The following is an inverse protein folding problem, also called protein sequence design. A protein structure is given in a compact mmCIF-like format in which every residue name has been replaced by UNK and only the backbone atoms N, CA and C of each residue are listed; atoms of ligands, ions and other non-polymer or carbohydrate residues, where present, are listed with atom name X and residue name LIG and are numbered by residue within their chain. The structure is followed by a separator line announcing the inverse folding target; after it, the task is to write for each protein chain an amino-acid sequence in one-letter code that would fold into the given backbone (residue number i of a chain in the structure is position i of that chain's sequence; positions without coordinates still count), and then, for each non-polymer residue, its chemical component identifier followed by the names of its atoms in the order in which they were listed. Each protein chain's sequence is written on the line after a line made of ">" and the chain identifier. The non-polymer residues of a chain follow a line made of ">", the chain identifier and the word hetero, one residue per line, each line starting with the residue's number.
data_IF_412538124242
#
_entry.id   IF_412538124242
#
_cell.length_a   1.000
_cell.length_b   1.000
_cell.length_c   1.000
_cell.angle_alpha   90.00
_cell.angle_beta   90.00
_cell.angle_gamma   90.00
#
_symmetry.space_group_name_H-M   'P 1'
#
loop_
_entity.id
_entity.type
_entity.pdbx_description
1 polymer ?
#
# COMPACT_ATOMS: atom_id res chain seq x y z
N UNK A 1 0.10 -14.69 -21.85
CA UNK A 1 0.02 -13.12 -21.16
C UNK A 1 0.80 -13.65 -20.11
N UNK A 2 2.18 -12.80 -19.97
CA UNK A 2 2.41 -12.96 -18.53
C UNK A 2 1.57 -12.44 -17.68
N UNK A 3 1.05 -12.41 -16.31
CA UNK A 3 0.37 -12.05 -15.43
C UNK A 3 0.75 -10.52 -15.18
N UNK A 4 0.59 -9.42 -15.43
CA UNK A 4 1.33 -8.18 -14.54
C UNK A 4 0.56 -8.51 -13.00
N UNK A 5 2.24 -7.90 -12.73
CA UNK A 5 2.35 -7.99 -11.37
C UNK A 5 1.03 -7.26 -10.42
N UNK A 6 0.73 -7.75 -8.98
CA UNK A 6 0.09 -6.91 -8.28
C UNK A 6 0.42 -5.70 -7.72
N UNK A 7 -0.25 -4.91 -7.55
CA UNK A 7 0.21 -3.59 -6.31
C UNK A 7 -0.48 -3.67 -5.38
N UNK A 8 0.66 -2.81 -4.64
CA UNK A 8 0.60 -3.32 -2.89
C UNK A 8 0.35 -1.74 -2.81
N UNK A 9 -0.85 -1.41 -2.15
CA UNK A 9 -1.93 -0.29 -1.64
C UNK A 9 -1.78 -0.09 -0.16
N UNK A 10 -0.58 0.77 0.37
CA UNK A 10 -0.91 1.14 1.64
C UNK A 10 -1.83 2.19 1.88
N UNK A 11 -2.68 1.83 3.32
CA UNK A 11 -3.44 2.94 3.42
C UNK A 11 -3.16 3.43 4.65
N UNK A 12 -2.70 4.87 5.39
CA UNK A 12 -1.53 5.41 6.43
C UNK A 12 -3.03 6.93 6.72
N UNK A 13 -2.94 7.36 7.92
CA UNK A 13 -3.87 8.18 8.42
C UNK A 13 -4.66 8.38 9.67
N UNK A 14 -4.94 9.47 10.36
CA UNK A 14 -5.53 9.62 11.80
C UNK A 14 -6.46 8.00 12.11
N UNK A 15 -6.45 7.83 13.30
CA UNK A 15 -7.47 6.94 13.84
C UNK A 15 -8.89 7.67 13.57
N UNK A 16 -9.56 7.10 13.44
CA UNK A 16 -11.34 7.96 13.19
C UNK A 16 -12.02 8.35 12.02
N UNK A 17 -10.38 8.41 10.86
CA UNK A 17 -10.89 8.57 9.28
C UNK A 17 -11.52 8.13 8.37
N UNK A 18 -11.99 6.58 9.29
CA UNK A 18 -12.85 5.95 8.52
C UNK A 18 -12.20 4.53 7.75
N UNK A 19 -10.55 4.39 7.57
CA UNK A 19 -10.18 3.76 6.84
C UNK A 19 -10.38 2.14 6.54
N UNK A 20 -10.83 1.85 7.65
CA UNK A 20 -11.35 0.40 7.72
C UNK A 20 -12.82 -0.23 6.88
N UNK A 21 -13.44 1.03 6.86
CA UNK A 21 -14.95 0.53 6.17
C UNK A 21 -14.25 1.17 4.84
N UNK A 22 -13.49 2.30 4.45
CA UNK A 22 -12.91 2.71 3.30
C UNK A 22 -12.75 1.60 2.38
N UNK A 23 -11.64 0.33 2.72
CA UNK A 23 -11.34 -0.79 2.37
C UNK A 23 -12.08 -1.37 2.14
N UNK A 24 -12.94 -1.72 3.46
CA UNK A 24 -13.89 -3.03 3.04
C UNK A 24 -14.81 -2.49 1.96
N UNK A 25 -15.22 -1.71 1.68
CA UNK A 25 -16.13 -0.85 0.53
C UNK A 25 -15.07 -1.23 -0.58
N UNK A 26 -14.02 -1.02 -0.73
CA UNK A 26 -13.39 -1.32 -2.14
C UNK A 26 -13.50 -2.46 -2.20
N UNK A 27 -12.67 -3.57 -1.40
CA UNK A 27 -12.70 -5.17 -1.64
C UNK A 27 -14.06 -5.55 -2.17
N UNK A 28 -14.91 -4.99 -1.79
CA UNK A 28 -16.16 -5.45 -2.18
C UNK A 28 -16.54 -4.92 -3.55
N UNK A 29 -16.19 -3.89 -3.89
CA UNK A 29 -16.14 -3.19 -5.44
C UNK A 29 -14.71 -3.93 -6.56
N UNK A 30 -13.89 -4.01 -5.84
CA UNK A 30 -12.93 -4.78 -6.68
C UNK A 30 -12.31 -6.30 -6.26
N UNK A 31 -13.08 -7.26 -6.64
CA UNK A 31 -12.58 -8.89 -5.78
C UNK A 31 -10.94 -8.88 -6.18
N UNK A 32 -10.24 -7.90 -7.23
CA UNK A 32 -8.70 -8.43 -7.16
C UNK A 32 -8.04 -7.57 -6.29
N UNK A 33 -8.54 -7.00 -5.47
CA UNK A 33 -8.07 -6.37 -3.95
C UNK A 33 -8.16 -7.15 -2.46
N UNK A 34 -7.30 -7.72 -2.19
CA UNK A 34 -6.95 -8.28 -1.36
C UNK A 34 -6.56 -7.76 0.30
N UNK A 35 -6.80 -8.23 1.59
CA UNK A 35 -6.47 -7.41 2.41
C UNK A 35 -5.17 -8.32 2.51
N UNK A 36 -4.10 -7.55 3.29
CA UNK A 36 -2.66 -8.59 3.25
C UNK A 36 -3.05 -9.29 4.85
N UNK A 37 -2.60 -10.59 4.98
CA UNK A 37 -2.65 -11.91 6.01
C UNK A 37 -1.69 -11.19 6.91
N UNK A 38 -1.84 -10.43 8.24
CA UNK A 38 -0.70 -10.17 9.14
C UNK A 38 -0.25 -11.50 9.93
N UNK A 39 1.00 -11.79 10.90
CA UNK A 39 1.53 -12.63 11.69
C UNK A 39 0.91 -11.62 12.82
N UNK A 40 0.88 -12.38 13.95
CA UNK A 40 0.64 -11.90 15.51
C UNK A 40 1.11 -12.95 16.44
N UNK A 41 1.51 -12.86 17.88
CA UNK A 41 1.73 -13.62 18.62
C UNK A 41 0.57 -14.03 19.62
N UNK A 42 -0.79 -12.82 19.50
CA UNK A 42 -1.74 -13.33 20.14
C UNK A 42 -2.15 -14.65 19.86
N UNK A 43 -2.80 -15.88 20.46
CA UNK A 43 -3.06 -17.05 20.67
C UNK A 43 -4.32 -16.67 19.69
N UNK A 44 -4.47 -17.28 18.84
CA UNK A 44 -5.84 -17.86 18.00
C UNK A 44 -7.04 -18.05 19.24
N UNK A 45 -7.80 -17.21 18.37
CA UNK A 45 -9.61 -16.90 18.84
C UNK A 45 -10.27 -18.23 18.07
N UNK A 46 -11.58 -18.23 18.93
CA UNK A 46 -12.61 -18.99 18.07
C UNK A 46 -13.19 -18.87 17.10
N UNK A 47 -12.91 -19.61 15.87
CA UNK A 47 -13.87 -18.87 14.48
C UNK A 47 -12.41 -18.32 13.80
N UNK A 48 -11.93 -18.13 14.22
CA UNK A 48 -10.35 -17.60 13.28
C UNK A 48 -9.42 -18.90 13.07
N UNK A 49 -8.82 -18.39 11.34
CA UNK A 49 -8.04 -19.69 11.01
C UNK A 49 -6.69 -19.49 10.53
N UNK A 50 -5.94 -20.00 11.15
CA UNK A 50 -4.12 -20.02 10.17
C UNK A 50 -3.94 -19.51 9.19
N UNK A 51 -3.11 -18.34 8.41
CA UNK A 51 -3.27 -18.04 7.39
C UNK A 51 -4.32 -17.04 6.59
N UNK A 52 -5.48 -17.31 6.97
CA UNK A 52 -6.76 -16.59 6.85
C UNK A 52 -6.74 -15.56 7.48
N UNK A 53 -6.96 -15.81 9.00
CA UNK A 53 -7.30 -14.39 9.81
C UNK A 53 -5.99 -13.61 10.44
N UNK A 54 -5.13 -14.68 10.59
CA UNK A 54 -3.60 -14.29 10.79
C UNK A 54 -2.61 -14.93 10.57
N UNK A 55 -1.06 -15.20 10.22
CA UNK A 55 -0.72 -16.38 10.91
C UNK A 55 -0.17 -15.55 12.42
N UNK A 56 -0.10 -16.89 13.33
CA UNK A 56 -0.04 -17.11 14.71
C UNK A 56 1.04 -17.78 14.81
N UNK A 57 2.02 -16.84 15.31
CA UNK A 57 3.58 -17.20 15.88
C UNK A 57 3.63 -17.16 17.41
N UNK A 58 4.33 -18.34 17.97
CA UNK A 58 5.03 -17.58 18.89
C UNK A 58 5.52 -16.73 19.40
N UNK A 59 5.67 -15.92 20.42
CA UNK A 59 7.16 -14.58 20.40
C UNK A 59 8.26 -14.59 20.04
N UNK A 60 8.60 -15.81 20.61
CA UNK A 60 10.07 -16.33 20.03
C UNK A 60 10.40 -16.31 18.32
N UNK A 61 9.61 -17.14 17.87
CA UNK A 61 9.38 -17.36 16.31
C UNK A 61 9.01 -15.65 15.65
N UNK A 62 8.32 -14.89 16.09
CA UNK A 62 8.19 -13.55 15.55
C UNK A 62 9.47 -13.02 15.59
N UNK A 63 10.05 -13.32 16.53
CA UNK A 63 11.51 -12.23 17.32
C UNK A 63 12.14 -12.60 15.93
N UNK A 64 12.62 -14.29 15.65
CA UNK A 64 13.58 -14.51 15.00
C UNK A 64 13.18 -13.92 13.82
N UNK A 65 12.33 -14.14 12.61
CA UNK A 65 11.31 -13.55 12.15
C UNK A 65 11.83 -12.22 11.55
N UNK A 66 11.53 -11.12 12.70
CA UNK A 66 11.99 -9.92 12.43
C UNK A 66 13.56 -10.12 12.45
N UNK A 67 14.50 -10.64 13.09
CA UNK A 67 16.00 -10.63 13.11
C UNK A 67 16.37 -11.37 11.31
N UNK A 68 15.62 -11.60 10.94
CA UNK A 68 15.63 -12.29 9.82
C UNK A 68 15.23 -11.56 8.47
N UNK A 69 14.54 -10.70 8.78
CA UNK A 69 14.28 -9.18 7.78
C UNK A 69 12.78 -10.44 7.40
N UNK A 70 12.02 -11.15 7.38
CA UNK A 70 10.75 -11.95 6.82
C UNK A 70 9.76 -10.81 7.46
N UNK A 71 10.00 -9.93 8.86
CA UNK A 71 8.65 -9.40 9.09
C UNK A 71 9.23 -7.52 8.52
N UNK A 72 8.66 -7.14 7.76
CA UNK A 72 8.84 -5.72 7.19
C UNK A 72 8.70 -4.68 8.12
N UNK A 73 7.51 -4.47 8.60
CA UNK A 73 7.05 -3.98 9.52
C UNK A 73 6.22 -4.76 10.67
N UNK A 74 6.57 -3.80 12.13
CA UNK A 74 5.63 -4.62 12.96
C UNK A 74 5.60 -3.50 14.56
N UNK A 75 4.14 -3.71 15.25
CA UNK A 75 4.02 -3.01 16.26
C UNK A 75 3.26 -3.75 17.27
N UNK A 76 3.64 -3.48 18.62
CA UNK A 76 3.26 -4.08 19.83
C UNK A 76 1.48 -3.63 20.44
N UNK A 77 0.78 -4.28 20.29
CA UNK A 77 -0.90 -3.81 20.88
C UNK A 77 -0.99 -4.90 22.00
N UNK A 78 -1.16 -4.73 23.20
CA UNK A 78 -1.88 -5.36 24.36
C UNK A 78 -0.67 -6.55 24.79
N UNK A 79 0.15 -6.04 24.64
CA UNK A 79 1.43 -7.09 24.87
C UNK A 79 1.78 -8.38 23.72
N UNK A 80 0.65 -7.94 22.48
CA UNK A 80 1.24 -8.89 21.47
C UNK A 80 1.86 -8.03 20.31
N UNK A 81 2.52 -8.74 19.44
CA UNK A 81 3.29 -8.47 18.41
C UNK A 81 2.10 -8.88 16.86
N UNK A 82 2.26 -7.45 16.32
CA UNK A 82 1.59 -8.45 14.86
C UNK A 82 2.73 -7.42 13.86
N UNK A 83 2.41 -8.04 12.57
CA UNK A 83 3.63 -7.59 11.60
C UNK A 83 3.14 -8.15 10.27
N UNK A 84 3.61 -7.46 9.21
CA UNK A 84 3.21 -7.72 7.97
C UNK A 84 4.45 -9.00 7.35
N UNK A 85 4.36 -9.76 6.60
CA UNK A 85 5.29 -10.52 6.28
C UNK A 85 5.59 -10.54 5.15
N UNK A 86 7.08 -10.18 4.52
CA UNK A 86 7.26 -10.24 3.09
C UNK A 86 6.82 -10.81 2.41
N UNK A 87 6.64 -12.39 2.69
CA UNK A 87 6.39 -13.72 1.70
C UNK A 87 4.90 -13.52 1.39
N UNK A 88 4.11 -12.88 2.27
CA UNK A 88 2.66 -12.80 2.24
C UNK A 88 2.57 -11.69 0.95
N UNK A 89 3.28 -10.89 1.11
CA UNK A 89 2.98 -9.69 -0.23
C UNK A 89 3.68 -10.42 -1.61
N UNK A 90 4.73 -10.61 -1.54
CA UNK A 90 5.31 -11.38 -2.06
C UNK A 90 4.69 -12.44 -3.25
N UNK A 91 4.25 -13.31 -2.72
CA UNK A 91 3.19 -14.23 -3.30
C UNK A 91 1.89 -13.45 -3.70
N UNK A 92 1.30 -12.77 -3.07
CA UNK A 92 -0.11 -12.09 -3.84
C UNK A 92 0.29 -11.12 -4.87
N UNK A 93 1.49 -10.74 -4.73
CA UNK A 93 1.68 -9.53 -6.05
C UNK A 93 2.07 -10.81 -7.22
N UNK A 94 2.88 -11.42 -6.68
CA UNK A 94 3.34 -12.48 -8.34
C UNK A 94 2.39 -12.92 -8.54
N UNK A 95 1.12 -13.54 -7.96
CA UNK A 95 -0.11 -14.13 -8.72
C UNK A 95 -0.90 -13.02 -9.44
N UNK A 96 -0.40 -12.00 -9.11
CA UNK A 96 -1.44 -10.69 -10.05
C UNK A 96 -2.23 -10.30 -9.54
N UNK A 97 -2.47 -10.35 -7.51
CA UNK A 97 -3.49 -10.11 -6.89
C UNK A 97 -2.75 -8.75 -5.89
N UNK A 98 -3.69 -7.57 -6.25
CA UNK A 98 -3.44 -6.57 -5.43
C UNK A 98 -3.87 -6.53 -4.22
N UNK A 99 -2.94 -6.11 -3.30
CA UNK A 99 -2.92 -6.26 -1.96
C UNK A 99 -3.26 -4.82 -1.33
N UNK A 100 -4.23 -4.81 0.02
CA UNK A 100 -4.51 -3.77 0.56
C UNK A 100 -3.65 -3.73 2.20
N UNK A 101 -2.95 -2.59 2.80
CA UNK A 101 -2.88 -2.61 3.84
C UNK A 101 -3.02 -1.27 4.66
N UNK A 102 -3.46 -1.23 5.90
CA UNK A 102 -3.84 -0.23 6.80
C UNK A 102 -2.44 -0.42 8.05
N UNK A 103 -2.02 0.39 7.95
CA UNK A 103 -0.56 1.28 8.95
C UNK A 103 -0.50 2.08 8.95
N UNK A 104 0.52 2.43 10.36
CA UNK A 104 1.19 3.44 10.66
C UNK A 104 2.23 4.18 9.85
N UNK A 105 2.25 5.25 9.66
CA UNK A 105 3.37 6.17 8.94
C UNK A 105 4.13 5.36 8.72
N UNK A 106 4.99 5.12 9.84
CA UNK A 106 6.32 4.22 9.96
C UNK A 106 6.03 2.90 8.54
N UNK A 107 5.23 1.97 9.46
CA UNK A 107 4.77 0.72 8.52
C UNK A 107 4.84 1.31 6.98
N UNK A 108 3.77 2.33 6.80
CA UNK A 108 3.89 2.89 5.30
C UNK A 108 5.00 2.66 4.27
N UNK A 109 6.22 3.60 5.42
CA UNK A 109 7.48 3.70 4.94
C UNK A 109 8.56 2.49 4.83
N UNK A 110 8.11 1.65 5.37
CA UNK A 110 8.81 -0.06 5.84
C UNK A 110 8.39 -0.59 4.23
N UNK A 111 7.15 -0.63 3.94
CA UNK A 111 6.31 -1.53 2.75
C UNK A 111 7.23 -0.40 0.89
N UNK A 112 6.91 0.81 1.18
CA UNK A 112 7.32 1.78 0.31
C UNK A 112 9.07 1.23 0.07
N UNK A 113 10.33 1.23 1.33
CA UNK A 113 11.33 0.84 0.81
C UNK A 113 11.85 -0.26 0.59
N UNK A 114 10.76 -1.56 0.92
CA UNK A 114 10.52 -2.83 0.58
C UNK A 114 10.49 -3.26 -0.60
N UNK A 115 9.47 -2.79 -1.20
CA UNK A 115 8.38 -2.59 -2.76
C UNK A 115 8.32 -0.84 -3.51
N UNK A 116 9.70 -0.75 -3.35
CA UNK A 116 9.64 0.71 -4.33
C UNK A 116 8.90 1.23 -5.73
N UNK A 117 8.80 0.05 -6.47
CA UNK A 117 8.30 -0.16 -7.89
C UNK A 117 6.92 -0.77 -7.57
N UNK A 118 6.26 -1.86 -6.52
CA UNK A 118 5.06 -2.46 -6.76
C UNK A 118 4.27 -2.22 -5.30
N UNK A 119 4.69 -1.14 -4.26
CA UNK A 119 3.74 -0.27 -3.80
C UNK A 119 3.83 1.18 -3.42
N UNK A 120 2.49 2.09 -3.21
CA UNK A 120 1.95 3.01 -3.12
C UNK A 120 1.78 3.41 -2.36
N UNK A 121 1.55 4.37 -1.54
CA UNK A 121 0.70 4.74 -0.25
C UNK A 121 -0.02 5.87 -0.43
N UNK A 122 -1.30 5.91 0.43
CA UNK A 122 -2.33 7.14 0.02
C UNK A 122 -3.08 7.14 1.71
N UNK A 123 -2.91 8.38 2.05
CA UNK A 123 -3.06 9.07 3.29
C UNK A 123 -4.70 9.55 3.25
N UNK A 124 -5.04 9.15 4.36
CA UNK A 124 -6.40 9.34 4.25
C UNK A 124 -6.76 10.38 5.97
N UNK A 125 -7.35 11.52 4.75
CA UNK A 125 -7.93 12.79 5.76
C UNK A 125 -9.23 12.65 6.20
N UNK A 126 -9.34 13.26 7.43
CA UNK A 126 -10.99 13.68 7.70
C UNK A 126 -11.19 14.97 6.71
N UNK A 127 -12.37 15.39 6.28
CA UNK A 127 -12.97 16.79 5.80
C UNK A 127 -12.45 18.08 6.41
N UNK A 128 -12.31 17.70 8.01
CA UNK A 128 -12.23 18.46 8.65
C UNK A 128 -11.45 18.24 10.31
N UNK A 129 -10.54 18.81 11.05
CA UNK A 129 -10.61 17.92 12.09
C UNK A 129 -11.88 17.97 13.13
N UNK A 130 -13.07 18.70 12.90
CA UNK A 130 -14.04 19.12 13.78
C UNK A 130 -14.60 17.96 13.21
N UNK A 131 -15.07 17.58 12.01
CA UNK A 131 -15.49 16.45 11.37
C UNK A 131 -14.70 14.99 12.18
N UNK A 132 -13.76 14.75 12.29
CA UNK A 132 -12.89 14.00 13.02
C UNK A 132 -13.00 13.35 14.50
N UNK A 133 -13.18 14.87 15.16
CA UNK A 133 -13.85 14.93 16.59
C UNK A 133 -14.93 14.32 16.58
N UNK A 134 -15.95 14.81 16.15
CA UNK A 134 -17.53 14.28 15.55
C UNK A 134 -17.70 12.59 15.86
N UNK A 135 -16.57 12.10 15.15
CA UNK A 135 -16.52 10.63 14.74
C UNK A 135 -15.86 10.01 15.58
N UNK A 136 -14.94 10.43 16.23
CA UNK A 136 -14.40 9.76 17.46
C UNK A 136 -15.63 9.61 18.61
N UNK A 137 -15.82 10.58 18.89
CA UNK A 137 -17.28 10.32 19.95
C UNK A 137 -18.18 10.15 19.85
N UNK A 138 -19.02 9.63 18.45
CA UNK A 138 -19.77 9.00 18.11
C UNK A 138 -19.06 7.36 18.55
N UNK A 139 -18.40 7.17 18.81
CA UNK A 139 -18.39 5.69 18.92
C UNK A 139 -18.43 5.32 20.60
N UNK A 140 -19.16 6.24 21.24
CA UNK A 140 -19.65 6.36 22.37
C UNK A 140 -18.85 5.22 23.57
N UNK A 141 -17.47 5.18 23.37
CA UNK A 141 -16.32 4.34 24.77
C UNK A 141 -15.75 5.09 25.21
N UNK A 142 -15.31 6.41 25.15
CA UNK A 142 -14.28 6.95 24.97
C UNK A 142 -14.60 8.00 26.10
N UNK A 143 -13.34 8.54 26.92
CA UNK A 143 -13.64 9.92 27.77
C UNK A 143 -13.55 10.76 27.29
N UNK A 144 -13.74 11.87 27.89
CA UNK A 144 -13.22 13.13 26.99
C UNK A 144 -11.93 13.66 27.09
N UNK A 145 -10.88 12.73 28.00
CA UNK A 145 -9.81 12.77 28.20
C UNK A 145 -9.48 12.11 26.86
N UNK A 146 -9.53 10.59 26.96
CA UNK A 146 -9.54 10.07 25.25
C UNK A 146 -9.50 10.45 24.28
N UNK A 147 -10.85 11.28 24.20
CA UNK A 147 -11.05 11.92 22.94
C UNK A 147 -10.28 12.72 22.59
N UNK A 148 -9.52 13.91 23.55
CA UNK A 148 -8.64 14.69 23.52
C UNK A 148 -6.90 14.51 22.77
N UNK A 149 -6.77 13.31 23.83
CA UNK A 149 -5.15 12.82 23.64
C UNK A 149 -5.61 12.05 21.55
N UNK A 150 -6.24 11.21 21.85
CA UNK A 150 -6.73 10.88 19.81
C UNK A 150 -6.54 12.02 18.82
N UNK A 151 -7.36 13.09 19.24
CA UNK A 151 -7.48 14.29 18.35
C UNK A 151 -6.03 14.60 18.54
N UNK A 152 -5.39 14.90 19.64
CA UNK A 152 -4.11 15.69 19.37
C UNK A 152 -3.28 14.75 18.81
N UNK A 153 -3.73 13.22 18.87
CA UNK A 153 -2.53 12.46 18.26
C UNK A 153 -2.92 12.61 16.48
N UNK A 154 -4.19 12.88 16.02
CA UNK A 154 -4.26 13.08 14.86
C UNK A 154 -3.94 14.27 14.10
N UNK A 155 -3.83 15.66 15.08
CA UNK A 155 -2.94 16.71 14.99
C UNK A 155 -1.27 16.66 14.20
N UNK A 156 -0.82 15.87 15.44
CA UNK A 156 0.96 15.23 14.77
C UNK A 156 0.32 14.70 13.67
N UNK A 157 -0.15 13.62 13.78
CA UNK A 157 0.12 12.84 12.46
C UNK A 157 -0.12 13.53 10.82
N UNK A 158 -1.46 14.48 10.81
CA UNK A 158 -1.96 15.12 9.77
C UNK A 158 -0.60 15.48 8.74
N UNK A 159 0.51 16.39 9.30
CA UNK A 159 1.00 16.83 8.74
C UNK A 159 2.33 15.84 7.99
N UNK A 160 2.08 14.35 8.06
CA UNK A 160 3.17 13.29 7.66
C UNK A 160 2.52 13.15 5.88
N UNK A 161 0.93 13.49 5.97
CA UNK A 161 0.37 13.57 4.73
C UNK A 161 1.66 13.99 3.40
N UNK A 162 2.59 14.70 3.07
CA UNK A 162 3.43 15.32 2.49
C UNK A 162 4.40 13.87 2.44
N UNK A 163 4.76 12.56 3.02
CA UNK A 163 5.22 11.47 2.44
C UNK A 163 4.75 10.70 1.64
N UNK A 164 3.92 10.99 1.36
CA UNK A 164 2.58 9.86 0.94
C UNK A 164 2.41 10.19 -0.92
N UNK A 165 2.47 9.16 -1.30
CA UNK A 165 2.22 9.65 -2.88
C UNK A 165 0.95 10.00 -3.03
N UNK A 166 -0.25 9.90 -2.68
CA UNK A 166 -1.68 10.20 -2.69
C UNK A 166 -2.31 10.58 -1.59
N UNK A 167 -3.01 11.81 -1.35
CA UNK A 167 -4.43 12.24 -0.11
C UNK A 167 -5.53 11.71 -1.04
N UNK A 168 -6.42 11.09 0.10
CA UNK A 168 -7.90 11.30 -0.29
C UNK A 168 -8.44 11.64 0.70
N UNK A 169 -9.48 12.42 0.47
CA UNK A 169 -9.77 13.08 1.57
C UNK A 169 -11.75 12.59 1.74
N UNK A 170 -11.71 11.64 2.99
CA UNK A 170 -12.91 10.76 3.53
C UNK A 170 -14.09 11.34 4.20
N UNK A 171 -14.97 12.02 2.96
CA UNK A 171 -15.96 12.84 3.43
C UNK A 171 -17.34 12.17 2.57
N UNK A 172 -16.94 11.25 2.21
CA UNK A 172 -18.24 10.28 1.99
C UNK A 172 -18.19 9.20 1.91
N UNK A 173 -19.14 8.12 2.39
CA UNK A 173 -18.72 6.59 2.42
C UNK A 173 -19.10 5.96 0.96
N UNK A 174 -19.51 6.63 0.22
CA UNK A 174 -20.03 6.00 -1.31
C UNK A 174 -19.02 6.27 -2.54
N UNK A 175 -18.69 8.10 -2.17
CA UNK A 175 -17.53 8.25 -3.25
C UNK A 175 -15.69 7.99 -2.70
N UNK A 176 -15.53 8.44 -1.25
CA UNK A 176 -14.42 7.40 -1.24
C UNK A 176 -13.83 6.63 -1.57
N UNK A 177 -14.33 5.01 -1.17
CA UNK A 177 -14.08 3.80 -2.04
C UNK A 177 -13.88 4.39 -3.51
N UNK A 178 -14.15 4.79 -4.21
CA UNK A 178 -14.99 5.29 -5.90
C UNK A 178 -13.27 5.68 -6.32
N UNK A 179 -13.23 7.30 -5.73
CA UNK A 179 -11.71 7.66 -5.58
C UNK A 179 -10.73 6.81 -5.35
N UNK A 180 -10.63 5.70 -4.33
CA UNK A 180 -9.67 4.60 -4.03
C UNK A 180 -9.11 4.01 -4.96
N UNK A 181 -10.34 3.15 -5.56
CA UNK A 181 -10.46 2.46 -6.85
C UNK A 181 -9.55 3.43 -7.99
N UNK A 182 -9.96 4.23 -8.12
CA UNK A 182 -9.78 5.31 -9.52
C UNK A 182 -7.97 5.55 -9.31
N UNK A 183 -7.40 5.77 -7.73
CA UNK A 183 -6.43 5.73 -7.46
C UNK A 183 -5.64 4.61 -7.88
N UNK A 184 -5.57 2.85 -7.75
CA UNK A 184 -5.38 1.84 -8.22
C UNK A 184 -5.39 1.26 -9.90
N UNK A 185 -6.73 1.67 -10.07
CA UNK A 185 -6.36 1.66 -11.22
C UNK A 185 -5.92 2.49 -12.39
N UNK A 186 -5.70 3.52 -12.00
CA UNK A 186 -4.44 4.59 -12.72
C UNK A 186 -3.33 4.11 -12.79
N UNK A 187 -3.08 3.49 -11.28
CA UNK A 187 -1.65 2.99 -11.02
C UNK A 187 -1.34 1.59 -11.81
N UNK A 188 -2.61 0.77 -12.00
CA UNK A 188 -1.96 -0.89 -12.93
C UNK A 188 -2.19 -0.40 -14.32
N UNK A 189 -2.61 0.59 -14.74
CA UNK A 189 -1.68 1.41 -16.22
C UNK A 189 -0.20 2.36 -16.42
N UNK A 190 0.22 2.10 -15.48
CA UNK A 190 1.28 2.96 -15.53
C UNK A 190 2.47 2.27 -16.71
N UNK A 191 3.40 2.83 -17.12
CA UNK A 191 4.30 1.72 -18.35
C UNK A 191 4.89 0.74 -17.34
N UNK A 192 5.67 0.93 -16.74
CA UNK A 192 6.46 0.15 -15.92
C UNK A 192 5.65 -1.25 -15.52
N UNK A 193 4.05 -0.94 -15.31
CA UNK A 193 3.60 -2.31 -14.77
C UNK A 193 3.23 -3.26 -16.04
N UNK A 194 3.64 -2.77 -17.05
CA UNK A 194 3.02 -2.83 -18.86
C UNK A 194 4.09 -3.33 -19.40
N UNK A 195 5.29 -3.44 -19.15
CA UNK A 195 6.57 -3.81 -19.68
C UNK A 195 6.15 -4.64 -20.51
N UNK A 196 5.27 -5.67 -20.47
CA UNK A 196 5.07 -6.73 -21.23
C UNK A 196 4.32 -6.22 -22.72
N UNK A 197 3.64 -5.11 -22.88
CA UNK A 197 2.93 -4.68 -24.07
C UNK A 197 3.71 -4.72 -25.02
N UNK A 198 4.89 -4.38 -25.47
CA UNK A 198 5.64 -4.49 -26.31
C UNK A 198 5.44 -5.78 -26.87
N UNK A 199 5.51 -6.43 -26.08
CA UNK A 199 5.85 -8.31 -26.79
C UNK A 199 4.70 -8.75 -26.85
N UNK A 200 3.51 -8.36 -26.46
CA UNK A 200 2.52 -8.98 -26.99
C UNK A 200 2.52 -7.87 -28.54
N UNK A 201 2.74 -6.69 -28.93
CA UNK A 201 2.78 -6.09 -30.20
C UNK A 201 3.72 -6.33 -30.88
N UNK A 202 4.49 -7.85 -30.70
CA UNK A 202 5.51 -8.10 -31.81
C UNK A 202 6.29 -6.70 -31.56
N UNK A 203 7.20 -6.36 -30.42
CA UNK A 203 7.99 -5.75 -30.27
C UNK A 203 8.82 -6.16 -29.61
N UNK A 204 9.41 -7.05 -29.32
CA UNK A 204 9.92 -7.91 -27.96
C UNK A 204 11.78 -7.42 -28.83
N UNK A 205 12.12 -6.74 -27.88
CA UNK A 205 13.69 -6.51 -28.13
C UNK A 205 13.88 -5.28 -28.69
N UNK A 206 12.89 -4.22 -28.75
CA UNK A 206 13.47 -2.81 -29.05
C UNK A 206 13.21 -2.31 -26.74
N UNK A 207 14.89 -2.04 -27.09
CA UNK A 207 15.74 -1.39 -25.65
C UNK A 207 15.45 0.28 -26.33
N UNK A 208 14.65 1.22 -25.88
CA UNK A 208 14.47 2.43 -25.97
C UNK A 208 16.01 2.72 -25.25
N UNK A 209 16.92 3.17 -26.02
CA UNK A 209 18.50 3.92 -26.26
C UNK A 209 18.17 4.79 -25.30
N UNK A 210 18.08 5.17 -24.52
CA UNK A 210 18.66 5.60 -22.96
C UNK A 210 19.61 4.99 -22.42
N UNK A 211 20.66 5.04 -22.62
CA UNK A 211 22.25 5.00 -22.08
C UNK A 211 22.43 5.96 -21.33
N UNK A 212 21.96 5.91 -19.74
CA UNK A 212 22.80 7.00 -19.37
C UNK A 212 24.14 7.71 -19.03
N UNK A 213 24.81 6.85 -19.84
CA UNK A 213 26.13 6.76 -20.16
C UNK A 213 26.25 7.72 -21.67
N UNK A 214 25.58 7.93 -22.47
CA UNK A 214 25.94 8.76 -23.49
C UNK A 214 26.13 10.05 -23.47
N UNK A 215 26.83 10.85 -23.45
CA UNK A 215 26.81 12.04 -23.06
C UNK A 215 26.72 12.60 -24.57
N UNK A 216 26.83 14.24 -25.18
CA UNK A 216 26.33 14.18 -25.87
C UNK A 216 27.19 14.82 -26.89
N UNK A 217 27.50 13.88 -27.52
CA UNK A 217 28.76 14.12 -28.42
C UNK A 217 29.12 13.17 -29.85
N UNK A 218 28.22 12.79 -30.82
CA UNK A 218 28.19 11.79 -31.52
C UNK A 218 27.84 12.65 -32.64
N UNK A 219 28.24 13.22 -33.70
CA UNK A 219 27.95 13.90 -34.94
C UNK A 219 27.71 12.39 -36.49
N UNK A 220 26.19 13.01 -36.96
CA UNK A 220 25.64 12.13 -37.60
C UNK A 220 26.33 12.28 -39.28
N UNK A 221 27.26 11.66 -39.94
CA UNK A 221 27.73 11.94 -41.10
C UNK A 221 26.35 11.11 -41.68
N UNK A 222 25.19 12.27 -42.51
CA UNK A 222 24.61 11.57 -43.39
C UNK A 222 25.96 11.19 -45.02
N UNK A 223 25.02 9.76 -45.33
CA UNK A 223 25.48 9.48 -47.08
C UNK A 223 24.24 9.63 -47.76
N UNK A 224 24.61 10.91 -48.51
CA UNK A 224 23.58 10.86 -49.62
C UNK A 224 23.73 9.08 -50.57
N UNK A 225 22.87 9.24 -51.11
CA UNK A 225 22.29 8.34 -52.31
C UNK A 225 23.87 8.21 -53.92
N UNK A 226 24.47 7.01 -53.73
CA UNK A 226 25.18 6.91 -54.85
C UNK A 226 23.90 6.92 -56.76
N UNK A 227 24.05 8.07 -57.22
CA UNK A 227 23.68 7.41 -58.82
C UNK A 227 24.30 6.27 -59.60
N UNK A 228 23.90 5.96 -60.15
CA UNK A 228 23.79 4.91 -61.49
C UNK A 228 22.96 4.08 -61.54
#
# INVERSE_FOLDING_TARGET
>A
MTPTKGLITVISGPSGTGKGTLIASLMTMDPRVHYAVSATTREMRHGEAEGVSYYFKTRAEFEEMIRDGEVLEWDEFCGNLYGTLRSELQSKIDAGNDVILDLTVKGAEAIKNAFPEDAISVFILPPSIRELERRIRGRRRESEEQLRERVAQAEREIPFVREFDYVLISDSLTEGPKRLKTIIDAERQKVCRNAGVLDIMGFSGLTTGTDPAAGPGGQTTAAGPAEN
#
